data_IF_497467637339
#
_entry.id   IF_497467637339
#
_cell.length_a   1.000
_cell.length_b   1.000
_cell.length_c   1.000
_cell.angle_alpha   90.00
_cell.angle_beta   90.00
_cell.angle_gamma   90.00
#
_symmetry.space_group_name_H-M   'P 1'
#
loop_
_entity.id
_entity.type
_entity.pdbx_description
1 polymer ?
#
# COMPACT_ATOMS: atom_id res chain seq x y z
N UNK A 1 -4.45 2.22 -2.38
CA UNK A 1 -3.40 1.65 -2.76
C UNK A 1 -3.69 0.28 -2.79
N UNK A 2 -4.49 -0.79 -2.57
CA UNK A 2 -5.05 -2.30 -2.81
C UNK A 2 -4.98 -2.74 -4.40
N UNK A 3 -5.63 -1.91 -4.78
CA UNK A 3 -5.84 -1.91 -6.74
C UNK A 3 -4.68 -1.69 -7.20
N UNK A 4 -3.45 -1.26 -6.43
CA UNK A 4 -1.99 -0.90 -7.20
C UNK A 4 -1.03 -2.29 -6.71
N UNK A 5 -1.05 -3.15 -5.66
CA UNK A 5 -0.44 -3.89 -5.83
C UNK A 5 0.12 -5.12 -6.66
N UNK A 6 1.15 -5.40 -7.01
CA UNK A 6 1.66 -6.59 -8.03
C UNK A 6 1.01 -6.20 -9.58
N UNK A 7 0.76 -4.50 -9.45
CA UNK A 7 0.76 -4.03 -10.99
C UNK A 7 1.75 -3.16 -11.27
N UNK A 8 2.09 -2.90 -12.93
CA UNK A 8 3.10 -2.37 -13.46
C UNK A 8 2.73 -1.01 -13.43
N UNK A 9 3.48 0.09 -13.82
CA UNK A 9 3.12 1.23 -13.83
C UNK A 9 2.48 1.58 -15.44
N UNK A 10 2.67 1.08 -16.44
CA UNK A 10 2.03 1.32 -17.58
C UNK A 10 0.72 -0.11 -17.96
N UNK A 11 0.53 -0.37 -16.89
CA UNK A 11 -1.03 -1.20 -17.14
C UNK A 11 -2.07 -0.24 -17.54
N UNK A 12 -2.95 -0.67 -18.39
CA UNK A 12 -4.12 0.41 -18.73
C UNK A 12 -5.11 0.54 -17.17
N UNK A 13 -5.00 -0.24 -16.36
CA UNK A 13 -5.90 -0.15 -15.44
C UNK A 13 -5.28 0.62 -14.35
N UNK A 14 -3.84 0.59 -14.11
CA UNK A 14 -3.24 2.12 -13.57
C UNK A 14 -3.25 3.38 -14.41
N UNK A 15 -3.00 3.64 -15.41
CA UNK A 15 -3.46 4.55 -16.30
C UNK A 15 -5.04 5.39 -15.92
N UNK A 16 -5.91 4.71 -16.14
CA UNK A 16 -7.40 4.92 -15.47
C UNK A 16 -7.23 5.20 -14.09
N UNK A 17 -6.26 4.45 -13.44
CA UNK A 17 -6.13 5.26 -11.95
C UNK A 17 -5.51 6.33 -11.93
N UNK A 18 -4.19 6.87 -12.33
CA UNK A 18 -3.89 7.87 -12.17
C UNK A 18 -4.46 8.88 -12.52
N UNK A 19 -5.95 9.05 -13.32
CA UNK A 19 -6.66 9.92 -13.46
C UNK A 19 -7.60 10.40 -12.58
N UNK A 20 -7.75 9.44 -11.70
CA UNK A 20 -9.05 9.00 -10.57
C UNK A 20 -8.76 9.47 -9.15
N UNK A 21 -7.38 9.27 -9.18
CA UNK A 21 -6.86 9.41 -7.83
C UNK A 21 -6.44 10.49 -7.37
N UNK A 22 -6.16 11.21 -6.01
CA UNK A 22 -5.85 12.65 -5.60
C UNK A 22 -4.38 12.88 -5.73
N UNK A 23 -3.71 11.52 -5.26
CA UNK A 23 -2.00 11.06 -5.26
C UNK A 23 -1.44 10.74 -6.69
N UNK A 24 -0.23 11.22 -6.76
CA UNK A 24 0.56 10.73 -7.30
C UNK A 24 1.07 9.41 -7.70
N UNK A 25 0.76 8.65 -8.62
CA UNK A 25 1.27 7.43 -8.95
C UNK A 25 2.45 7.89 -9.79
N UNK A 26 3.46 7.00 -9.46
CA UNK A 26 5.19 6.82 -10.33
C UNK A 26 5.52 5.92 -10.48
N UNK A 27 6.50 5.64 -11.18
CA UNK A 27 7.08 4.50 -11.78
C UNK A 27 8.35 4.46 -10.58
N UNK A 28 8.25 3.24 -9.93
CA UNK A 28 8.99 2.70 -8.69
C UNK A 28 10.14 1.84 -9.51
N UNK A 29 11.35 1.71 -8.56
CA UNK A 29 12.99 1.10 -9.67
C UNK A 29 12.22 -0.14 -10.31
N UNK A 30 11.81 -0.97 -10.05
CA UNK A 30 11.47 -1.99 -10.84
C UNK A 30 10.13 -2.04 -12.07
N UNK A 31 9.89 -0.91 -12.23
CA UNK A 31 8.50 -0.75 -13.09
C UNK A 31 7.45 -0.96 -12.58
N UNK A 32 7.23 -0.82 -11.26
CA UNK A 32 6.02 -1.33 -10.69
C UNK A 32 5.11 0.15 -10.22
N UNK A 33 3.92 0.22 -9.73
CA UNK A 33 3.37 1.14 -9.94
C UNK A 33 3.25 1.65 -8.26
N UNK A 34 4.18 2.89 -7.99
CA UNK A 34 4.04 3.24 -7.23
C UNK A 34 3.49 4.81 -6.08
N UNK A 35 3.53 4.80 -5.10
CA UNK A 35 3.00 6.10 -4.93
C UNK A 35 3.91 6.87 -4.64
N UNK A 36 3.78 8.38 -4.80
CA UNK A 36 4.40 9.60 -4.10
C UNK A 36 3.94 10.21 -3.57
N UNK A 37 4.45 10.52 -1.95
CA UNK A 37 3.43 11.25 -0.96
C UNK A 37 4.83 11.49 -0.10
N UNK A 38 4.69 13.07 -0.13
CA UNK A 38 5.65 14.21 1.04
C UNK A 38 6.99 14.11 0.26
N UNK A 39 6.77 14.14 -0.80
CA UNK A 39 8.24 13.88 -1.74
C UNK A 39 9.12 12.41 -1.68
N UNK A 40 8.57 11.39 -1.33
CA UNK A 40 8.69 10.27 -1.30
C UNK A 40 7.89 9.19 -1.64
N UNK A 41 9.03 8.44 -2.84
CA UNK A 41 7.86 7.29 -3.15
C UNK A 41 7.95 5.84 -2.58
N UNK A 42 7.00 5.19 -2.20
CA UNK A 42 6.80 4.51 -1.16
C UNK A 42 6.34 3.68 -2.36
N UNK A 43 6.32 1.91 -2.34
CA UNK A 43 5.84 0.99 -2.91
C UNK A 43 4.08 0.75 -2.33
N UNK A 44 3.30 0.23 -2.88
CA UNK A 44 1.81 -0.29 -2.89
C UNK A 44 2.37 -0.90 -1.34
N UNK A 45 2.99 -1.92 -1.21
CA UNK A 45 3.25 -2.62 0.12
C UNK A 45 3.94 -2.45 1.22
N UNK A 46 5.10 -1.41 1.25
CA UNK A 46 4.66 -0.64 1.89
C UNK A 46 3.98 0.60 2.91
N UNK A 47 3.10 0.84 2.31
CA UNK A 47 2.01 1.48 2.36
C UNK A 47 1.32 0.90 2.90
N UNK A 48 0.60 -0.28 2.45
CA UNK A 48 -0.03 -1.69 2.83
C UNK A 48 0.14 -2.03 4.17
N UNK A 49 1.41 -2.40 4.55
CA UNK A 49 2.32 -2.15 5.61
C UNK A 49 2.23 -2.09 6.95
N UNK A 50 1.77 -0.02 6.38
CA UNK A 50 1.73 0.94 7.67
C UNK A 50 0.27 0.45 8.52
N UNK A 51 -0.66 0.54 7.20
CA UNK A 51 -2.02 -0.18 7.71
C UNK A 51 -2.04 -1.08 8.59
N UNK A 52 -1.38 -2.54 7.99
CA UNK A 52 -1.31 -3.49 8.72
C UNK A 52 -0.87 -3.59 10.37
N UNK A 53 0.53 -2.48 10.43
CA UNK A 53 0.81 -2.25 11.87
C UNK A 53 0.11 -1.72 12.59
N UNK A 54 -0.43 -1.10 11.59
CA UNK A 54 -1.89 0.02 12.88
C UNK A 54 -2.16 -1.08 13.30
N UNK A 55 -3.44 -2.04 12.72
CA UNK A 55 -4.16 -3.15 12.70
C UNK A 55 -3.74 -4.05 13.90
N UNK A 56 -2.57 -4.50 13.89
CA UNK A 56 -1.81 -5.42 14.98
C UNK A 56 -1.33 -4.40 16.26
N UNK A 57 -1.17 -3.40 16.26
CA UNK A 57 -1.13 -2.08 17.54
C UNK A 57 -2.49 -2.12 18.26
N UNK A 58 -3.67 -1.97 17.69
CA UNK A 58 -4.91 -1.81 17.56
C UNK A 58 -5.43 -3.05 18.55
N UNK A 59 -5.09 -4.18 17.67
CA UNK A 59 -5.39 -5.60 18.71
C UNK A 59 -4.41 -6.12 19.99
N UNK A 60 -3.18 -5.59 20.05
CA UNK A 60 -2.65 -5.54 20.94
C UNK A 60 -2.62 -4.43 22.19
N UNK A 61 -3.03 -3.22 21.75
CA UNK A 61 -3.86 -2.48 22.87
C UNK A 61 -5.09 -2.98 23.24
N UNK A 62 -6.17 -4.08 23.08
CA UNK A 62 -6.90 -4.35 22.78
C UNK A 62 -7.00 -5.50 23.58
N UNK A 63 -5.85 -6.40 23.50
CA UNK A 63 -5.76 -7.58 23.83
C UNK A 63 -4.25 -7.79 25.03
N UNK A 64 -3.87 -6.63 25.43
CA UNK A 64 -2.87 -6.22 26.23
C UNK A 64 -1.33 -7.41 25.95
N UNK A 65 -1.33 -8.25 25.30
CA UNK A 65 0.00 -8.78 24.41
C UNK A 65 0.15 -8.51 23.20
N UNK A 66 1.34 -9.30 22.79
CA UNK A 66 1.93 -9.25 21.58
C UNK A 66 0.85 -10.15 20.18
N UNK A 67 0.87 -9.66 19.37
CA UNK A 67 0.08 -10.28 18.22
C UNK A 67 1.23 -10.28 17.20
N UNK A 68 1.35 -11.54 16.79
CA UNK A 68 2.14 -12.49 15.75
C UNK A 68 1.93 -12.81 14.63
N UNK A 69 0.83 -13.34 14.91
CA UNK A 69 0.09 -14.38 13.38
C UNK A 69 -1.29 -13.56 13.00
N UNK A 70 -1.52 -13.69 11.88
CA UNK A 70 -2.83 -12.60 11.56
C UNK A 70 -3.75 -13.37 9.72
N UNK A 71 -4.70 -13.72 9.86
CA UNK A 71 -5.39 -13.95 8.39
C UNK A 71 -5.47 -12.73 7.81
N UNK A 72 -5.22 -12.38 6.86
CA UNK A 72 -5.54 -11.27 5.83
C UNK A 72 -6.31 -11.83 4.68
N UNK A 73 -7.41 -10.86 4.35
CA UNK A 73 -8.41 -10.93 3.31
C UNK A 73 -7.59 -10.57 1.97
N UNK A 74 -7.96 -10.70 1.07
CA UNK A 74 -7.37 -10.26 -0.58
C UNK A 74 -8.54 -9.21 -1.01
#
# INVERSE_FOLDING_TARGET
VKRLIGRRYDDPVTEKDKKLVPYKIVKGDNGDAWVEAGGKKQSPSQISAMILQKMKETAEAYLGEKVEKAVITV
#
